data_IF_444586042911
#
_entry.id   IF_444586042911
#
_cell.length_a   1.000
_cell.length_b   1.000
_cell.length_c   1.000
_cell.angle_alpha   90.00
_cell.angle_beta   90.00
_cell.angle_gamma   90.00
#
_symmetry.space_group_name_H-M   'P 1'
#
loop_
_entity.id
_entity.type
_entity.pdbx_description
1 polymer ?
#
# COMPACT_ATOMS: atom_id res chain seq x y z
N UNK A 1 -6.51 -12.80 -14.33
CA UNK A 1 -5.74 -11.98 -14.52
C UNK A 1 -5.46 -11.29 -12.98
N UNK A 2 -6.57 -11.43 -12.15
CA UNK A 2 -6.02 -10.86 -10.18
C UNK A 2 -5.21 -10.68 -9.83
N UNK A 3 -4.18 -11.99 -10.07
CA UNK A 3 -2.94 -12.44 -9.63
C UNK A 3 -1.68 -11.69 -10.16
N UNK A 4 -1.56 -11.04 -10.93
CA UNK A 4 -0.90 -10.70 -11.84
C UNK A 4 -0.83 -8.95 -11.30
N UNK A 5 -1.87 -8.63 -10.97
CA UNK A 5 -2.15 -6.58 -10.85
C UNK A 5 -1.81 -7.04 -9.19
N UNK A 6 -1.86 -8.08 -8.56
CA UNK A 6 -1.67 -8.10 -7.04
C UNK A 6 -0.06 -7.53 -7.44
N UNK A 7 0.51 -8.81 -7.45
CA UNK A 7 2.12 -8.51 -7.70
C UNK A 7 2.45 -7.19 -7.96
N UNK A 8 2.47 -6.65 -8.99
CA UNK A 8 2.95 -5.21 -9.50
C UNK A 8 2.54 -3.94 -8.52
N UNK A 9 0.70 -4.46 -8.00
CA UNK A 9 0.93 -3.36 -7.12
C UNK A 9 1.23 -3.03 -5.84
N UNK A 10 1.79 -4.36 -5.32
CA UNK A 10 2.55 -4.63 -3.97
C UNK A 10 3.77 -4.11 -4.23
N UNK A 11 4.48 -4.55 -5.30
CA UNK A 11 6.06 -4.18 -5.46
C UNK A 11 5.88 -2.58 -5.49
N UNK A 12 4.81 -1.84 -6.07
CA UNK A 12 4.92 -0.53 -6.21
C UNK A 12 4.61 0.12 -4.87
N UNK A 13 3.53 -0.30 -4.10
CA UNK A 13 3.71 -0.54 -2.52
C UNK A 13 4.68 -0.47 -1.50
N UNK A 14 5.14 -1.68 -1.93
CA UNK A 14 6.86 -1.38 -1.08
C UNK A 14 7.62 -0.54 -1.32
N UNK A 15 7.77 0.14 -2.57
CA UNK A 15 9.08 0.85 -3.21
C UNK A 15 7.81 2.26 -2.06
N UNK A 16 6.59 2.28 -1.99
CA UNK A 16 6.23 3.93 -1.43
C UNK A 16 6.28 3.32 -0.29
N UNK A 17 6.42 2.72 0.63
CA UNK A 17 6.76 2.55 1.92
C UNK A 17 7.83 2.70 2.10
N UNK A 18 8.97 2.30 1.60
CA UNK A 18 10.28 2.43 2.03
C UNK A 18 10.66 3.79 1.69
N UNK A 19 10.14 4.59 0.60
CA UNK A 19 10.47 6.12 -0.07
C UNK A 19 9.91 6.89 0.61
N UNK A 20 8.30 6.67 0.85
CA UNK A 20 7.54 8.04 1.03
C UNK A 20 7.00 8.23 2.31
N UNK A 21 6.36 7.12 2.90
CA UNK A 21 5.47 7.06 3.83
C UNK A 21 5.76 5.35 4.39
N UNK A 22 6.59 5.31 5.86
CA UNK A 22 6.81 4.44 6.41
C UNK A 22 4.87 3.37 7.14
N UNK A 23 4.50 4.72 7.09
CA UNK A 23 3.00 4.27 8.13
C UNK A 23 1.85 3.33 6.94
N UNK A 24 1.96 3.31 6.19
CA UNK A 24 1.77 1.76 5.39
C UNK A 24 2.11 0.60 5.41
N UNK A 25 3.91 0.99 5.52
CA UNK A 25 4.58 -0.25 5.87
C UNK A 25 4.17 -1.40 6.27
N UNK A 26 3.32 -1.36 7.72
CA UNK A 26 2.64 -2.46 8.27
C UNK A 26 1.41 -3.47 7.73
N UNK A 27 0.81 -2.48 7.16
CA UNK A 27 -0.35 -2.66 6.22
C UNK A 27 0.23 -3.53 5.17
N UNK A 28 0.89 -3.13 4.12
CA UNK A 28 1.22 -3.92 3.11
C UNK A 28 2.04 -5.23 3.23
N UNK A 29 2.55 -5.19 4.78
CA UNK A 29 3.42 -6.53 5.03
C UNK A 29 2.33 -7.42 5.53
N UNK A 30 0.76 -7.15 5.79
CA UNK A 30 -0.14 -7.87 6.02
C UNK A 30 -0.80 -8.23 4.56
N UNK A 31 -1.24 -7.52 3.95
CA UNK A 31 -1.86 -7.88 2.58
C UNK A 31 -0.40 -8.55 2.06
N UNK A 32 0.00 -8.52 1.83
CA UNK A 32 1.48 -9.38 0.91
C UNK A 32 1.01 -10.74 1.92
N UNK A 33 1.03 -10.83 2.65
CA UNK A 33 0.42 -12.49 3.24
C UNK A 33 -1.00 -12.84 2.87
N UNK A 34 -1.56 -12.52 2.37
CA UNK A 34 -3.23 -12.69 2.05
C UNK A 34 -3.35 -13.01 0.34
N UNK A 35 -1.82 -12.18 -0.40
CA UNK A 35 -1.91 -12.66 -1.94
C UNK A 35 -2.01 -14.00 -2.11
N UNK A 36 -1.42 -14.89 -1.20
CA UNK A 36 -1.43 -16.52 -1.55
C UNK A 36 -3.09 -16.83 -2.42
N UNK A 37 -3.89 -16.45 -1.20
CA UNK A 37 -5.40 -17.10 -1.90
C UNK A 37 -6.00 -15.22 -1.59
N UNK A 38 -6.26 -14.44 -2.33
CA UNK A 38 -6.96 -13.51 -2.70
C UNK A 38 -8.20 -13.35 -2.47
N UNK A 39 -8.98 -13.27 -1.54
CA UNK A 39 -10.81 -12.72 -1.71
C UNK A 39 -10.96 -11.59 -1.85
N UNK A 40 -12.52 -11.56 -2.12
CA UNK A 40 -12.90 -10.33 -2.70
C UNK A 40 -12.61 -8.91 -1.55
N UNK A 41 -12.94 -9.57 -0.33
CA UNK A 41 -12.87 -8.66 0.66
C UNK A 41 -11.30 -7.97 0.90
N UNK A 42 -10.17 -8.81 0.39
CA UNK A 42 -8.57 -8.20 0.40
C UNK A 42 -8.37 -7.34 -0.58
N UNK A 43 -9.34 -7.70 -1.74
CA UNK A 43 -9.08 -6.51 -2.89
C UNK A 43 -9.53 -5.38 -2.40
N UNK A 44 -10.75 -5.03 -1.84
CA UNK A 44 -11.44 -4.30 -1.47
C UNK A 44 -9.83 -3.15 -0.54
N UNK A 45 -8.92 -3.84 0.88
CA UNK A 45 -7.85 -3.31 1.31
C UNK A 45 -7.08 -2.51 0.51
N UNK A 46 -6.49 -3.48 -0.84
CA UNK A 46 -6.13 -2.68 -1.48
C UNK A 46 -6.34 -1.68 -2.35
N UNK A 47 -7.53 -1.63 -2.74
CA UNK A 47 -8.19 -0.80 -3.17
C UNK A 47 -8.44 0.94 -2.37
N UNK A 48 -8.53 0.48 -1.25
CA UNK A 48 -8.55 1.39 -0.17
C UNK A 48 -7.22 2.10 0.34
N UNK A 49 -6.40 1.37 0.03
CA UNK A 49 -4.60 1.51 0.16
C UNK A 49 -4.25 2.75 -0.98
N UNK A 50 -5.00 2.26 -2.16
CA UNK A 50 -4.18 2.95 -3.64
C UNK A 50 -4.84 4.47 -3.41
N UNK A 51 -6.38 4.36 -2.96
CA UNK A 51 -7.11 5.57 -2.70
C UNK A 51 -6.77 6.49 -1.53
N UNK A 52 -6.11 5.83 -0.40
CA UNK A 52 -5.05 6.99 0.39
C UNK A 52 -4.09 7.35 0.22
N UNK A 53 -3.38 6.57 -0.71
CA UNK A 53 -1.88 6.84 -1.50
C UNK A 53 -2.47 8.26 -2.19
N UNK A 54 -3.54 7.67 -3.04
CA UNK A 54 -3.95 9.17 -3.69
C UNK A 54 -4.27 10.07 -3.37
N UNK A 55 -5.02 9.92 -1.81
CA UNK A 55 -5.55 11.33 -1.34
C UNK A 55 -4.54 11.91 -0.11
N UNK A 56 -3.16 11.20 -0.23
CA UNK A 56 -2.49 12.02 0.87
C UNK A 56 -1.29 12.27 -0.41
N UNK A 57 -1.00 12.52 -1.34
CA UNK A 57 0.26 12.94 -2.51
C UNK A 57 0.49 14.33 -1.79
N UNK A 58 -0.71 15.08 -1.25
CA UNK A 58 -0.30 16.40 -1.11
C UNK A 58 0.18 16.70 0.54
N UNK A 59 0.28 15.40 0.93
CA UNK A 59 0.17 15.40 2.57
C UNK A 59 1.68 14.93 2.68
N UNK A 60 3.01 15.68 2.81
CA UNK A 60 4.28 15.47 3.40
C UNK A 60 3.88 15.36 4.81
N UNK A 61 4.62 14.08 5.56
CA UNK A 61 4.98 14.39 6.82
C UNK A 61 5.94 15.50 7.31
N UNK A 62 5.77 17.11 7.79
CA UNK A 62 6.50 17.82 8.24
C UNK A 62 7.84 17.74 9.74
N UNK A 63 8.93 16.87 9.24
CA UNK A 63 9.21 17.27 10.61
C UNK A 63 10.00 18.26 10.71
N UNK A 64 8.97 18.82 11.88
CA UNK A 64 10.05 20.01 12.24
C UNK A 64 10.80 19.70 13.29
N UNK A 65 12.13 20.71 12.70
CA UNK A 65 13.77 20.67 12.88
C UNK A 65 13.55 20.92 14.84
N UNK A 66 13.92 20.17 15.98
CA UNK A 66 14.12 20.62 17.14
C UNK A 66 15.42 21.39 17.15
#
# INVERSE_FOLDING_TARGET
MAKILCVSAIGSLMYAMVYTRLDIGHTVRVVSRFMSNPSKAHWEVVQWILRYLQGTKEKCLYFSKG
#
